data_IF_768781544624
#
_entry.id   IF_768781544624
#
_cell.length_a   1.000
_cell.length_b   1.000
_cell.length_c   1.000
_cell.angle_alpha   90.00
_cell.angle_beta   90.00
_cell.angle_gamma   90.00
#
_symmetry.space_group_name_H-M   'P 1'
#
loop_
_entity.id
_entity.type
_entity.pdbx_description
1 polymer ?
#
# COMPACT_ATOMS: atom_id res chain seq x y z
N UNK A 1 7.14 1.00 6.93
CA UNK A 1 8.02 1.30 6.00
C UNK A 1 7.23 2.47 5.99
N UNK A 2 7.72 3.60 5.81
CA UNK A 2 6.95 5.22 5.57
C UNK A 2 7.74 6.12 4.56
N UNK A 3 6.88 6.52 3.79
CA UNK A 3 7.64 7.43 2.04
C UNK A 3 7.32 8.62 2.72
N UNK A 4 7.68 9.66 2.39
CA UNK A 4 7.47 11.28 2.58
C UNK A 4 7.56 12.07 0.70
N UNK A 5 6.06 12.22 0.59
CA UNK A 5 6.09 12.90 -0.80
C UNK A 5 4.78 13.84 -0.58
N UNK A 6 5.15 14.86 -0.78
CA UNK A 6 4.06 15.68 -0.89
C UNK A 6 3.01 15.86 -1.72
N UNK A 7 1.51 16.41 -1.26
CA UNK A 7 0.28 16.33 -1.63
C UNK A 7 0.45 14.74 -2.67
N UNK A 8 0.21 14.16 -1.97
CA UNK A 8 0.31 12.57 -2.48
C UNK A 8 -1.63 12.43 -3.27
N UNK A 9 -1.13 11.71 -4.26
CA UNK A 9 -2.39 11.99 -5.25
C UNK A 9 -3.01 10.46 -5.28
N UNK A 10 -1.86 9.51 -5.84
CA UNK A 10 -2.21 8.08 -5.95
C UNK A 10 -1.06 7.57 -5.40
N UNK A 11 -1.26 5.95 -5.08
CA UNK A 11 0.10 5.21 -4.78
C UNK A 11 -0.61 4.03 -5.38
N UNK A 12 0.41 2.85 -5.62
CA UNK A 12 -0.04 1.49 -6.00
C UNK A 12 1.59 0.78 -5.42
N UNK A 13 1.47 -0.24 -4.69
CA UNK A 13 2.14 -1.62 -4.03
C UNK A 13 2.18 -2.56 -4.83
N UNK A 14 2.96 -3.31 -5.38
CA UNK A 14 3.12 -4.61 -5.85
C UNK A 14 3.69 -5.48 -4.94
N UNK A 15 2.86 -6.32 -4.14
CA UNK A 15 3.02 -7.58 -3.65
C UNK A 15 3.27 -8.84 -4.45
N UNK A 16 4.33 -9.89 -3.74
CA UNK A 16 4.54 -11.18 -4.16
C UNK A 16 3.90 -12.39 -2.88
N UNK A 17 2.86 -12.94 -3.52
CA UNK A 17 1.84 -13.55 -2.14
C UNK A 17 2.35 -15.43 -2.42
N UNK A 18 2.36 -16.34 -1.50
CA UNK A 18 2.01 -17.57 -1.94
C UNK A 18 0.20 -17.72 -2.11
N UNK A 19 -0.54 -16.71 -1.01
CA UNK A 19 -1.95 -16.63 -1.02
C UNK A 19 -2.46 -15.24 -2.21
N UNK A 20 -3.23 -15.59 -2.81
CA UNK A 20 -3.80 -14.54 -3.49
C UNK A 20 -5.42 -14.01 -3.05
N UNK A 21 -5.63 -14.85 -1.73
CA UNK A 21 -6.91 -14.26 -1.07
C UNK A 21 -7.11 -13.04 -0.76
N UNK A 22 -7.70 -11.75 -1.02
CA UNK A 22 -8.39 -10.75 -0.94
C UNK A 22 -8.14 -10.35 0.93
N UNK A 23 -8.90 -11.22 1.37
CA UNK A 23 -9.33 -10.69 2.70
C UNK A 23 -7.96 -10.99 3.90
N UNK A 24 -7.19 -12.32 3.73
CA UNK A 24 -6.21 -12.58 3.53
C UNK A 24 -4.97 -11.68 3.92
N UNK A 25 -4.98 -11.00 2.83
CA UNK A 25 -4.22 -9.62 2.15
C UNK A 25 -4.65 -8.92 3.11
N UNK A 26 -5.38 -7.93 3.32
CA UNK A 26 -6.20 -7.18 3.98
C UNK A 26 -6.06 -7.30 5.49
N UNK A 27 -5.95 -8.62 6.03
CA UNK A 27 -5.87 -8.57 7.37
C UNK A 27 -4.62 -8.38 7.88
N UNK A 28 -3.16 -8.40 6.92
CA UNK A 28 -1.83 -8.23 6.62
C UNK A 28 -1.79 -6.93 6.26
N UNK A 29 -2.14 -6.12 5.54
CA UNK A 29 -1.46 -5.10 5.01
C UNK A 29 -2.55 -4.11 5.58
N UNK A 30 -1.77 -2.87 6.15
CA UNK A 30 -1.91 -1.88 6.69
C UNK A 30 -1.27 -0.30 5.60
N UNK A 31 -2.14 0.24 4.95
CA UNK A 31 -1.92 1.45 4.28
C UNK A 31 -2.54 2.77 5.12
N UNK A 32 -1.83 3.31 5.35
CA UNK A 32 -2.55 4.78 6.23
C UNK A 32 -1.15 6.31 5.58
N UNK A 33 -1.75 7.26 5.78
CA UNK A 33 -1.45 8.58 5.07
C UNK A 33 -1.42 9.53 6.73
N UNK A 34 -0.74 10.62 5.94
CA UNK A 34 -0.59 11.42 7.78
C UNK A 34 -0.09 13.11 6.97
N UNK A 35 -0.57 14.03 7.19
CA UNK A 35 -0.16 15.45 6.71
C UNK A 35 0.75 16.13 7.63
N UNK A 36 0.99 15.51 9.24
CA UNK A 36 2.11 16.36 10.01
C UNK A 36 2.73 14.70 10.39
N UNK A 37 2.44 13.35 10.32
CA UNK A 37 3.47 12.00 10.14
C UNK A 37 3.25 11.71 12.28
N UNK A 38 2.15 12.18 12.92
CA UNK A 38 2.12 12.27 13.74
C UNK A 38 0.34 11.58 14.21
N UNK A 39 -0.38 11.99 13.67
CA UNK A 39 -2.11 11.65 13.30
C UNK A 39 -2.00 10.57 11.54
N UNK A 40 -2.58 9.57 11.92
CA UNK A 40 -2.32 8.75 10.90
C UNK A 40 -4.42 7.96 10.15
N UNK A 41 -4.09 8.19 9.63
CA UNK A 41 -5.03 7.72 8.89
C UNK A 41 -5.85 6.77 7.66
N UNK A 42 -6.03 5.81 7.47
CA UNK A 42 -6.18 4.45 6.90
C UNK A 42 -7.32 4.73 5.69
N UNK A 43 -6.23 4.39 4.23
CA UNK A 43 -6.33 4.61 3.46
C UNK A 43 -6.89 3.44 2.95
N UNK A 44 -8.68 3.58 2.21
CA UNK A 44 -8.95 2.49 1.53
C UNK A 44 -8.25 2.21 0.05
N UNK A 45 -7.96 0.76 -0.18
CA UNK A 45 -7.05 0.37 -1.45
C UNK A 45 -7.77 -0.35 -2.04
N UNK A 46 -7.51 -0.30 -3.26
CA UNK A 46 -8.32 -2.03 -4.20
C UNK A 46 -7.13 -2.92 -4.54
N UNK A 47 -7.71 -4.36 -4.54
CA UNK A 47 -6.38 -5.68 -4.45
C UNK A 47 -6.61 -6.05 -6.63
N UNK A 48 -6.00 -5.62 -7.01
CA UNK A 48 -6.02 -6.79 -8.09
C UNK A 48 -5.17 -7.66 -7.99
N UNK A 49 -5.77 -9.38 -8.13
CA UNK A 49 -4.64 -10.26 -8.44
C UNK A 49 -4.50 -10.23 -10.09
N UNK A 50 -3.11 -10.60 -10.08
CA UNK A 50 -2.73 -10.51 -11.79
C UNK A 50 -2.17 -11.83 -12.05
N UNK A 51 -1.03 -12.23 -11.51
CA UNK A 51 -0.67 -13.99 -12.27
C UNK A 51 0.40 -14.48 -11.16
N UNK A 52 0.45 -15.64 -11.24
CA UNK A 52 0.92 -16.33 -10.60
C UNK A 52 2.52 -16.84 -11.26
N UNK A 53 3.80 -16.35 -10.61
CA UNK A 53 4.90 -16.62 -11.16
C UNK A 53 5.33 -17.72 -11.56
N UNK A 54 6.23 -18.39 -12.05
CA UNK A 54 6.51 -20.45 -11.90
C UNK A 54 7.28 -20.35 -10.19
N UNK A 55 7.66 -19.52 -9.68
CA UNK A 55 7.65 -19.93 -8.01
C UNK A 55 6.73 -20.24 -7.20
N UNK A 56 5.33 -19.94 -7.52
CA UNK A 56 4.14 -20.22 -7.38
C UNK A 56 3.45 -19.17 -6.46
N UNK A 57 4.75 -17.90 -6.98
CA UNK A 57 3.98 -16.56 -6.03
C UNK A 57 3.06 -16.21 -7.04
N UNK A 58 2.13 -15.15 -6.23
CA UNK A 58 1.31 -14.01 -7.11
C UNK A 58 1.54 -13.05 -6.83
N UNK A 59 1.70 -12.28 -7.87
CA UNK A 59 1.80 -10.82 -7.97
C UNK A 59 0.37 -10.19 -7.73
N UNK A 60 0.55 -9.20 -6.91
CA UNK A 60 -1.35 -8.87 -6.47
C UNK A 60 -0.31 -7.07 -6.78
N UNK A 61 -1.57 -6.24 -7.21
CA UNK A 61 -1.74 -4.97 -7.37
C UNK A 61 -2.23 -4.01 -6.06
N UNK A 62 -2.06 -3.92 -5.06
CA UNK A 62 -2.80 -2.57 -4.33
C UNK A 62 -2.49 -1.11 -4.58
N UNK A 63 -3.91 -0.77 -4.81
CA UNK A 63 -3.88 0.82 -5.87
C UNK A 63 -5.03 1.60 -4.51
N UNK A 64 -4.72 3.07 -4.64
CA UNK A 64 -5.60 4.39 -4.84
C UNK A 64 -5.49 5.27 -4.54
N UNK A 65 -6.35 5.96 -4.29
CA UNK A 65 -6.39 7.55 -4.83
C UNK A 65 -6.90 8.40 -3.86
N UNK A 66 -6.04 9.26 -3.70
CA UNK A 66 -6.52 10.51 -2.37
C UNK A 66 -7.48 11.83 -3.22
N UNK A 67 -8.50 11.77 -2.66
CA UNK A 67 -9.32 13.03 -3.08
C UNK A 67 -8.09 14.35 -3.33
N UNK A 68 -8.24 15.29 -4.26
CA UNK A 68 -7.60 15.91 -5.08
C UNK A 68 -7.25 17.52 -3.91
N UNK A 69 -6.55 18.51 -4.44
CA UNK A 69 -6.27 19.29 -3.13
C UNK A 69 -7.27 20.37 -3.38
N UNK A 70 -8.36 20.01 -4.04
CA UNK A 70 -9.85 21.14 -3.70
C UNK A 70 -10.39 20.96 -2.33
N UNK A 71 -10.17 19.84 -1.73
CA UNK A 71 -11.31 19.40 -0.57
C UNK A 71 -10.57 18.74 0.77
N UNK A 72 -9.32 18.28 0.82
CA UNK A 72 -8.65 17.83 1.96
C UNK A 72 -7.12 17.92 1.91
N UNK A 73 -6.80 17.43 3.44
CA UNK A 73 -5.45 17.75 3.77
C UNK A 73 -4.39 17.05 2.62
N UNK A 74 -3.36 18.06 2.62
CA UNK A 74 -1.93 17.48 1.87
C UNK A 74 -1.24 16.13 2.51
N UNK A 75 -1.64 15.15 2.55
CA UNK A 75 -1.03 14.27 2.80
C UNK A 75 0.39 14.67 2.33
N UNK A 76 1.31 13.96 3.28
CA UNK A 76 3.01 14.17 3.11
C UNK A 76 3.90 13.37 3.32
N UNK A 77 2.65 12.14 4.30
CA UNK A 77 3.55 10.64 4.42
C UNK A 77 2.71 9.83 3.75
N UNK A 78 3.35 8.86 3.27
CA UNK A 78 2.50 7.22 3.04
C UNK A 78 2.93 6.32 4.43
N UNK A 79 2.19 5.30 5.20
CA UNK A 79 2.63 4.45 5.54
C UNK A 79 2.10 2.99 5.66
N UNK A 80 3.11 2.46 4.84
CA UNK A 80 2.68 0.73 4.30
C UNK A 80 3.43 -0.05 5.72
N UNK A 81 2.40 -1.16 6.69
CA UNK A 81 2.09 -1.99 7.36
C UNK A 81 2.18 -3.18 6.70
N UNK A 82 3.03 -4.01 7.07
CA UNK A 82 2.75 -5.64 7.34
C UNK A 82 3.15 -5.85 8.23
N UNK A 83 2.03 -6.49 8.47
CA UNK A 83 1.35 -7.47 10.04
C UNK A 83 1.92 -8.59 9.89
N UNK A 84 3.02 -9.51 10.66
CA UNK A 84 3.25 -11.04 10.56
C UNK A 84 4.92 -11.40 10.90
N UNK A 85 5.32 -11.21 11.77
CA UNK A 85 6.80 -11.39 11.90
C UNK A 85 7.38 -12.78 12.61
N UNK A 86 6.49 -13.65 12.97
CA UNK A 86 6.60 -14.78 13.16
C UNK A 86 6.64 -16.01 11.47
N UNK A 87 7.29 -16.67 11.10
CA UNK A 87 7.98 -17.57 10.53
C UNK A 87 6.81 -17.91 8.60
N UNK A 88 5.64 -17.40 9.84
CA UNK A 88 4.42 -17.57 8.06
C UNK A 88 4.53 -16.30 7.77
N UNK A 89 5.28 -15.18 8.34
CA UNK A 89 5.10 -14.10 7.34
C UNK A 89 5.49 -13.57 6.20
N UNK A 90 6.43 -14.74 6.02
CA UNK A 90 7.64 -15.00 4.16
C UNK A 90 6.66 -15.03 3.36
N UNK A 91 5.13 -15.14 3.40
CA UNK A 91 4.64 -15.69 2.33
C UNK A 91 4.06 -14.04 1.90
N UNK A 92 4.34 -13.26 2.07
CA UNK A 92 4.30 -12.04 1.30
C UNK A 92 5.09 -10.97 1.23
N UNK A 93 5.52 -10.74 0.37
CA UNK A 93 6.55 -9.85 -0.27
C UNK A 93 6.59 -8.19 -1.00
N UNK A 94 6.78 -7.36 -0.33
CA UNK A 94 7.02 -6.42 -1.08
C UNK A 94 7.62 -6.03 -2.45
N UNK A 95 7.40 -6.46 -3.37
CA UNK A 95 8.16 -5.79 -4.66
C UNK A 95 8.45 -4.38 -4.96
N UNK A 96 7.58 -3.64 -5.31
CA UNK A 96 7.48 -2.31 -5.87
C UNK A 96 6.20 -1.35 -5.15
N UNK A 97 7.10 -0.26 -5.24
CA UNK A 97 6.21 1.04 -4.50
C UNK A 97 5.86 2.28 -5.79
N UNK A 98 4.87 2.74 -5.94
CA UNK A 98 4.72 3.79 -7.02
C UNK A 98 3.96 5.11 -6.41
N UNK A 99 4.43 5.92 -6.29
CA UNK A 99 3.88 7.30 -5.77
C UNK A 99 3.72 8.31 -6.17
N UNK A 100 2.82 9.12 -6.59
CA UNK A 100 2.46 9.97 -7.22
C UNK A 100 2.08 11.05 -6.21
N UNK A 101 2.30 12.26 -6.21
CA UNK A 101 2.33 13.27 -5.71
C UNK A 101 2.69 14.78 -6.24
N UNK A 102 1.82 15.63 -6.14
CA UNK A 102 1.73 17.32 -6.88
C UNK A 102 2.73 18.17 -6.18
N UNK A 103 3.46 18.56 -7.31
CA UNK A 103 4.84 19.55 -6.91
C UNK A 103 3.19 21.28 -6.96
N UNK A 104 2.93 21.43 -5.55
CA UNK A 104 2.57 22.81 -5.70
C UNK A 104 3.45 23.18 -4.32
#
# INVERSE_FOLDING_TARGET
MIWTLANLLRYSFTLYARKSNAGFIRERIGIAASADGEVWTELPYAITVLQQNSAGLWRLLLHGTLPGPGDQQLMKYIRFTLAGGDEESGDIELGHAFLEGSKF
#
